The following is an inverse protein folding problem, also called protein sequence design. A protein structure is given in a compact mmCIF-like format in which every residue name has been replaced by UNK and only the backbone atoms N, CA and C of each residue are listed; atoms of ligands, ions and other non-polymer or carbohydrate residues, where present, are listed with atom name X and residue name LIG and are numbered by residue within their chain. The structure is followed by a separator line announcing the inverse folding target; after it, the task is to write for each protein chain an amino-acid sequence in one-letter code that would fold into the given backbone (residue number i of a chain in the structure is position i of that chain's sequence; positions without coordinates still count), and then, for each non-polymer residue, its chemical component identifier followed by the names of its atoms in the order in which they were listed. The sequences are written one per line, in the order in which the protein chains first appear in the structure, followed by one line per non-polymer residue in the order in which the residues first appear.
data_IF_681273855633
#
_entry.id   IF_681273855633
#
_cell.length_a   1.000
_cell.length_b   1.000
_cell.length_c   1.000
_cell.angle_alpha   90.00
_cell.angle_beta   90.00
_cell.angle_gamma   90.00
#
_symmetry.space_group_name_H-M   'P 1'
#
loop_
_entity.id
_entity.type
_entity.pdbx_description
1 polymer ?
#
# COMPACT_ATOMS: atom_id res chain seq x y z
N UNK A 1 34.72 1.27 10.35
CA UNK A 1 34.02 2.39 10.25
C UNK A 1 32.91 2.33 12.17
N UNK A 2 33.35 3.34 12.77
CA UNK A 2 32.74 3.37 13.57
C UNK A 2 31.20 3.63 13.97
N UNK A 3 30.60 3.18 15.05
CA UNK A 3 28.67 3.61 14.82
C UNK A 3 28.49 5.01 14.41
N UNK A 4 29.24 5.81 15.33
CA UNK A 4 28.94 7.65 14.54
C UNK A 4 29.47 8.17 12.89
N UNK A 5 30.29 7.36 12.71
CA UNK A 5 30.67 7.73 11.13
C UNK A 5 29.56 7.14 10.38
N UNK A 6 29.09 6.16 10.66
CA UNK A 6 28.50 5.25 10.26
C UNK A 6 26.80 6.19 9.83
N UNK A 7 26.19 6.42 11.29
CA UNK A 7 25.05 7.68 11.25
C UNK A 7 25.44 8.61 10.71
N UNK A 8 26.24 9.43 11.32
CA UNK A 8 26.62 10.74 10.11
C UNK A 8 26.37 10.05 8.27
N UNK A 9 27.30 9.21 8.11
CA UNK A 9 26.68 9.09 6.57
C UNK A 9 25.65 8.33 5.90
N UNK A 10 25.36 7.92 7.26
CA UNK A 10 23.76 6.89 6.30
C UNK A 10 22.73 7.94 6.57
N UNK A 11 22.73 8.71 7.32
CA UNK A 11 21.37 10.48 7.77
C UNK A 11 21.87 11.62 6.77
N UNK A 12 23.11 11.46 6.01
CA UNK A 12 23.57 12.73 5.64
C UNK A 12 23.89 13.68 6.86
N UNK A 13 24.34 13.50 7.90
CA UNK A 13 24.55 14.64 8.96
C UNK A 13 25.87 15.25 9.30
N UNK A 14 27.14 14.50 8.20
CA UNK A 14 28.58 14.80 7.66
C UNK A 14 28.71 16.39 8.23
N UNK A 15 27.77 17.23 7.69
CA UNK A 15 27.78 18.79 7.88
C UNK A 15 27.26 19.47 9.35
N UNK A 16 26.80 18.23 10.22
CA UNK A 16 26.48 18.48 11.49
C UNK A 16 27.13 18.73 12.79
N UNK A 17 26.92 19.02 13.94
CA UNK A 17 27.39 19.11 14.73
C UNK A 17 27.59 17.74 15.36
N UNK A 18 29.16 17.55 16.31
CA UNK A 18 29.03 16.23 16.81
C UNK A 18 28.01 16.02 17.94
N UNK A 19 27.74 17.11 18.62
CA UNK A 19 26.68 17.11 19.34
C UNK A 19 25.18 16.11 18.76
N UNK A 20 25.01 16.67 17.83
CA UNK A 20 23.79 16.34 16.94
C UNK A 20 24.21 14.60 16.14
N UNK A 21 24.92 14.51 16.26
CA UNK A 21 25.52 12.97 15.96
C UNK A 21 25.35 12.31 17.27
N UNK A 22 26.36 12.74 18.26
CA UNK A 22 25.98 11.88 19.69
C UNK A 22 24.56 11.56 20.00
N UNK A 23 24.09 12.51 20.00
CA UNK A 23 22.21 12.86 20.23
C UNK A 23 21.39 11.60 19.49
N UNK A 24 21.61 11.40 18.30
CA UNK A 24 21.22 10.40 17.07
C UNK A 24 21.62 9.05 17.52
N UNK A 25 23.10 9.05 18.05
CA UNK A 25 23.73 7.75 18.53
C UNK A 25 22.76 7.08 19.63
N UNK A 26 22.74 7.95 20.57
CA UNK A 26 22.14 7.93 21.88
C UNK A 26 20.81 7.87 21.74
N UNK A 27 19.98 7.96 21.13
CA UNK A 27 18.43 7.91 20.42
C UNK A 27 18.89 6.54 20.23
N UNK A 28 19.33 5.48 19.23
CA UNK A 28 19.71 4.87 18.17
C UNK A 28 19.75 3.52 19.39
N UNK A 29 20.95 3.71 20.40
CA UNK A 29 21.63 3.22 21.31
C UNK A 29 20.03 3.03 22.63
N UNK A 30 19.29 3.86 22.92
CA UNK A 30 17.68 3.60 23.41
C UNK A 30 17.04 2.95 23.37
N UNK A 31 16.21 3.25 21.83
CA UNK A 31 15.74 2.48 21.13
C UNK A 31 16.31 0.86 20.89
N UNK A 32 17.57 0.50 20.73
CA UNK A 32 17.25 -0.88 20.85
C UNK A 32 17.41 -1.27 22.15
N UNK A 33 17.91 -0.47 23.45
CA UNK A 33 18.25 -1.10 24.27
C UNK A 33 16.43 -1.39 24.80
N UNK A 34 15.55 -1.07 24.51
CA UNK A 34 13.98 -0.86 24.69
C UNK A 34 13.60 -2.29 24.08
N UNK A 35 14.16 -2.87 22.48
CA UNK A 35 13.67 -4.00 21.90
C UNK A 35 14.25 -5.27 22.76
N UNK A 36 15.83 -4.63 23.10
CA UNK A 36 16.67 -5.98 23.75
C UNK A 36 16.04 -6.45 24.89
N UNK A 37 15.17 -5.42 25.80
CA UNK A 37 14.42 -5.69 26.65
C UNK A 37 13.08 -6.78 25.85
N UNK A 38 12.46 -6.22 25.68
CA UNK A 38 11.35 -7.21 25.01
C UNK A 38 12.18 -8.76 24.47
N UNK A 39 12.99 -8.76 23.88
CA UNK A 39 13.51 -10.10 23.36
C UNK A 39 14.62 -10.92 24.51
N UNK A 40 14.79 -10.39 25.68
CA UNK A 40 14.87 -10.75 26.57
C UNK A 40 16.96 -11.14 26.74
N UNK A 41 17.29 -10.03 26.03
CA UNK A 41 18.84 -10.18 25.60
C UNK A 41 19.27 -8.95 26.75
N UNK A 42 18.51 -8.23 27.37
CA UNK A 42 18.78 -7.32 28.28
C UNK A 42 17.99 -6.74 29.24
N UNK A 43 18.82 -6.89 30.33
CA UNK A 43 17.83 -6.65 31.69
C UNK A 43 17.32 -4.98 31.77
N UNK A 44 15.76 -5.02 32.25
CA UNK A 44 15.27 -3.50 32.05
C UNK A 44 16.26 -2.42 33.31
N UNK A 45 17.14 -2.66 34.14
CA UNK A 45 18.08 -1.84 34.94
C UNK A 45 18.98 -1.85 33.65
N UNK A 46 19.80 -2.52 32.91
CA UNK A 46 20.55 -1.69 31.69
C UNK A 46 20.07 -1.37 30.65
N UNK A 47 18.94 -1.69 30.34
CA UNK A 47 17.98 -0.22 29.36
C UNK A 47 17.89 1.05 29.98
N UNK A 48 17.05 1.30 31.37
CA UNK A 48 16.97 2.06 31.99
C UNK A 48 18.63 3.19 31.95
N UNK A 49 19.44 2.47 32.15
CA UNK A 49 20.83 3.56 32.30
C UNK A 49 21.38 3.86 30.65
N UNK A 50 21.06 3.06 29.98
CA UNK A 50 21.15 3.60 28.53
C UNK A 50 20.08 5.12 28.07
N UNK A 51 18.91 4.74 28.58
CA UNK A 51 17.83 5.43 28.59
C UNK A 51 17.95 6.99 29.52
N UNK A 52 18.60 6.93 30.37
CA UNK A 52 19.20 7.94 31.67
C UNK A 52 20.16 8.53 30.83
N UNK A 53 21.23 7.97 30.32
CA UNK A 53 22.24 8.30 29.44
C UNK A 53 22.04 9.43 28.40
N UNK A 54 20.85 8.74 27.72
CA UNK A 54 20.40 10.37 26.44
C UNK A 54 19.76 10.67 26.59
N UNK A 55 18.78 10.53 28.13
CA UNK A 55 17.84 11.92 28.61
C UNK A 55 18.82 12.98 29.03
N UNK A 56 19.88 12.59 30.22
CA UNK A 56 20.93 13.41 30.33
C UNK A 56 21.65 14.27 29.10
N UNK A 57 21.71 13.94 28.49
CA UNK A 57 22.81 14.20 26.95
C UNK A 57 21.99 15.63 26.52
N UNK A 58 20.39 14.55 26.14
CA UNK A 58 19.19 15.85 25.23
C UNK A 58 19.36 16.76 26.89
N UNK A 59 19.11 16.71 27.50
CA UNK A 59 18.78 17.92 28.40
C UNK A 59 20.14 18.65 28.94
N UNK A 60 21.43 18.30 28.82
CA UNK A 60 22.68 19.03 29.22
C UNK A 60 22.80 20.09 27.63
N UNK A 61 22.63 19.77 26.61
CA UNK A 61 22.42 20.38 25.26
C UNK A 61 21.43 21.21 24.79
N UNK A 62 20.33 20.98 25.80
CA UNK A 62 19.38 21.95 25.37
C UNK A 62 18.84 21.42 24.43
N UNK A 63 18.33 19.91 23.68
CA UNK A 63 17.39 19.13 22.90
C UNK A 63 16.31 18.73 22.99
N UNK A 64 15.74 18.91 22.16
CA UNK A 64 14.19 18.23 22.61
C UNK A 64 13.79 17.46 21.15
N UNK A 65 13.12 15.96 20.62
CA UNK A 65 12.86 15.28 19.81
C UNK A 65 11.08 15.86 19.72
N UNK A 66 11.39 16.13 18.46
CA UNK A 66 9.85 16.42 17.81
C UNK A 66 9.39 15.64 16.65
N UNK A 67 8.17 15.24 16.02
CA UNK A 67 7.54 13.71 15.61
C UNK A 67 6.53 14.77 14.61
N UNK A 68 5.69 13.52 14.14
CA UNK A 68 4.57 13.95 13.38
C UNK A 68 3.35 14.68 13.84
N UNK A 69 3.09 14.80 15.46
CA UNK A 69 2.00 15.04 16.31
C UNK A 69 2.49 16.60 16.70
N UNK A 70 3.83 17.08 16.77
CA UNK A 70 4.39 18.34 16.62
C UNK A 70 4.68 19.01 15.19
N UNK A 71 3.88 18.67 13.93
CA UNK A 71 3.81 19.05 13.12
C UNK A 71 4.83 18.50 11.83
N UNK A 72 5.63 17.59 12.18
CA UNK A 72 6.41 16.88 11.16
C UNK A 72 5.56 16.42 9.43
N UNK A 73 6.24 15.77 8.53
CA UNK A 73 5.92 14.86 8.19
C UNK A 73 5.47 13.40 8.22
N UNK A 74 4.56 12.74 7.87
CA UNK A 74 4.40 11.58 7.58
C UNK A 74 6.39 10.61 8.34
N UNK A 75 6.68 9.55 9.27
CA UNK A 75 7.46 9.33 9.72
C UNK A 75 8.79 10.20 9.58
N UNK A 76 8.58 11.45 9.85
CA UNK A 76 10.25 12.25 10.16
C UNK A 76 10.01 12.79 11.68
N UNK A 77 11.20 12.56 12.25
CA UNK A 77 11.49 12.59 13.35
C UNK A 77 12.38 13.98 13.28
N UNK A 78 12.60 14.95 14.25
CA UNK A 78 14.11 15.79 14.48
C UNK A 78 14.20 16.08 15.60
N UNK A 79 15.41 16.36 15.67
CA UNK A 79 15.76 17.33 16.99
C UNK A 79 15.91 19.21 17.13
N UNK A 80 15.47 19.46 18.16
CA UNK A 80 14.88 21.31 17.98
C UNK A 80 16.22 21.49 19.36
N UNK A 81 16.98 22.53 19.15
CA UNK A 81 17.73 23.24 19.53
C UNK A 81 17.02 24.21 20.32
N UNK A 82 17.16 24.88 21.58
CA UNK A 82 16.50 26.08 22.34
C UNK A 82 15.52 26.25 23.22
N UNK A 83 14.88 27.30 23.85
CA UNK A 83 13.71 27.40 24.07
C UNK A 83 12.29 28.01 23.82
N UNK A 84 11.20 27.88 24.27
CA UNK A 84 10.28 28.20 23.89
C UNK A 84 9.95 29.23 23.17
N UNK A 85 9.60 28.85 21.81
CA UNK A 85 9.13 30.37 21.04
C UNK A 85 10.46 30.47 20.09
N UNK A 86 12.15 30.19 20.17
CA UNK A 86 12.61 30.34 19.53
C UNK A 86 13.49 29.14 18.59
N UNK A 87 13.13 27.50 18.49
CA UNK A 87 14.13 26.45 18.53
C UNK A 87 14.25 26.27 17.18
N UNK A 88 15.29 25.90 16.98
CA UNK A 88 16.23 26.01 15.85
C UNK A 88 16.26 24.11 15.53
N UNK A 89 14.89 23.98 14.53
CA UNK A 89 15.29 22.80 14.02
C UNK A 89 15.89 21.97 13.49
N UNK A 90 16.65 21.15 13.77
CA UNK A 90 17.76 20.20 13.37
C UNK A 90 17.19 19.65 11.71
N UNK A 91 17.81 18.99 11.11
CA UNK A 91 17.82 18.44 9.73
C UNK A 91 16.42 17.32 10.13
N UNK A 92 15.02 17.39 9.86
CA UNK A 92 14.36 16.42 9.82
C UNK A 92 15.18 14.84 9.00
N UNK A 93 14.74 13.70 9.85
CA UNK A 93 15.16 12.75 9.73
C UNK A 93 13.88 11.61 9.43
N UNK A 94 13.85 10.70 8.36
CA UNK A 94 13.10 9.67 8.72
C UNK A 94 12.98 8.61 9.56
N UNK A 95 12.15 8.27 9.93
CA UNK A 95 12.35 7.19 11.31
C UNK A 95 12.68 6.09 11.07
N UNK A 96 12.40 5.88 9.22
CA UNK A 96 12.35 4.18 8.70
C UNK A 96 14.12 4.30 8.71
N UNK A 97 14.80 5.58 8.71
CA UNK A 97 16.26 5.31 8.71
C UNK A 97 17.55 5.04 9.68
N UNK A 98 15.97 5.70 10.92
CA UNK A 98 17.36 5.27 12.53
C UNK A 98 16.32 3.93 12.61
N UNK A 99 15.54 3.00 12.19
CA UNK A 99 15.28 1.76 12.50
C UNK A 99 16.15 1.00 11.50
N UNK A 100 16.47 1.56 10.44
CA UNK A 100 17.68 0.14 9.92
C UNK A 100 18.93 0.55 10.79
N UNK A 101 18.99 1.54 10.87
CA UNK A 101 20.09 1.82 11.95
C UNK A 101 20.06 1.03 13.19
N UNK A 102 18.82 1.25 13.81
CA UNK A 102 19.26 0.45 15.16
C UNK A 102 19.07 -1.32 14.93
N UNK A 103 18.51 -2.45 14.10
CA UNK A 103 18.54 -3.28 13.96
C UNK A 103 19.94 -3.91 12.70
N UNK A 104 19.97 -2.94 11.42
CA UNK A 104 20.45 -3.54 10.31
C UNK A 104 21.43 -2.55 10.13
N UNK A 105 22.33 -2.07 11.49
CA UNK A 105 23.61 -1.56 11.10
C UNK A 105 24.89 -2.09 10.05
N UNK A 106 24.81 -3.59 9.93
CA UNK A 106 25.61 -4.26 8.84
C UNK A 106 25.37 -3.72 7.13
N UNK A 107 23.79 -3.79 6.94
CA UNK A 107 23.17 -3.13 5.84
C UNK A 107 23.67 -1.87 5.48
N UNK A 108 23.18 -1.30 6.79
CA UNK A 108 23.34 0.73 6.52
C UNK A 108 24.79 0.68 5.90
N UNK A 109 26.13 -0.25 6.95
CA UNK A 109 27.34 0.15 6.39
C UNK A 109 27.83 -0.78 5.42
N UNK A 110 27.29 -1.68 4.69
CA UNK A 110 27.03 -1.73 3.18
C UNK A 110 27.16 -0.55 2.47
N UNK A 111 25.59 -0.02 2.70
CA UNK A 111 25.11 1.06 2.32
C UNK A 111 25.83 2.11 1.86
N UNK A 112 26.83 2.72 2.73
CA UNK A 112 27.69 3.64 2.97
C UNK A 112 28.82 3.28 2.37
N UNK A 113 29.58 1.79 2.02
CA UNK A 113 30.68 1.64 1.55
C UNK A 113 30.82 1.71 -0.01
N UNK A 114 32.15 2.44 0.16
CA UNK A 114 32.47 3.28 -1.38
C UNK A 114 33.20 1.87 -2.59
N UNK A 115 33.42 0.59 -2.00
CA UNK A 115 33.57 -0.31 -2.51
C UNK A 115 32.56 -1.42 -2.06
N UNK A 116 31.66 -1.60 -2.53
CA UNK A 116 30.95 -3.14 -2.29
C UNK A 116 31.44 -4.13 -2.18
N UNK A 117 32.20 -4.62 -3.14
CA UNK A 117 33.13 -5.87 -3.55
C UNK A 117 33.64 -5.82 -2.82
N UNK A 118 34.28 -5.19 -2.11
CA UNK A 118 35.73 -5.42 -0.96
C UNK A 118 34.84 -5.23 0.87
N UNK A 119 33.68 -4.61 0.46
CA UNK A 119 33.05 -4.34 1.62
C UNK A 119 32.35 -6.40 2.20
N UNK A 120 33.02 -6.22 3.68
CA UNK A 120 32.57 -7.98 3.82
C UNK A 120 31.54 -8.51 4.28
N UNK A 121 31.00 -9.53 4.18
CA UNK A 121 29.67 -9.94 4.62
C UNK A 121 28.80 -9.20 2.94
N UNK A 122 28.88 -8.78 2.23
CA UNK A 122 28.49 -8.34 0.74
C UNK A 122 28.51 -9.38 -0.34
N UNK A 123 27.89 -10.31 -1.32
CA UNK A 123 26.54 -9.63 -1.19
C UNK A 123 25.44 -10.40 -0.34
N UNK A 124 25.91 -11.17 0.45
CA UNK A 124 24.72 -12.51 1.14
C UNK A 124 24.34 -11.37 2.31
N UNK A 125 24.61 -10.09 3.21
CA UNK A 125 24.08 -9.60 4.04
C UNK A 125 23.03 -8.52 3.72
N UNK A 126 23.29 -8.15 2.81
CA UNK A 126 22.03 -7.90 1.84
C UNK A 126 20.78 -8.31 1.31
N UNK A 127 21.36 -9.51 0.41
CA UNK A 127 20.29 -10.76 0.12
C UNK A 127 19.57 -11.11 1.13
N UNK A 128 20.22 -11.25 2.83
CA UNK A 128 19.82 -12.24 3.88
C UNK A 128 18.58 -10.65 4.10
N UNK A 129 18.47 -9.51 4.35
CA UNK A 129 17.88 -8.59 4.60
C UNK A 129 16.37 -8.55 4.01
N UNK A 130 16.89 -8.43 2.35
CA UNK A 130 15.68 -8.62 1.62
C UNK A 130 14.67 -9.40 1.44
N UNK A 131 15.32 -10.95 1.82
CA UNK A 131 14.85 -12.03 2.32
C UNK A 131 13.72 -12.48 3.87
N UNK A 132 14.11 -11.75 4.68
CA UNK A 132 13.67 -11.97 5.84
C UNK A 132 12.26 -11.93 5.94
N UNK A 133 11.32 -12.64 6.14
CA UNK A 133 9.68 -12.60 6.17
C UNK A 133 9.75 -11.56 7.47
N UNK A 134 10.39 -11.19 7.94
CA UNK A 134 10.42 -10.77 9.50
C UNK A 134 10.63 -9.18 9.69
N UNK A 135 11.32 -8.89 8.15
CA UNK A 135 11.70 -7.23 8.12
C UNK A 135 10.30 -6.32 7.61
N UNK A 136 10.36 -5.58 8.14
CA UNK A 136 8.88 -5.02 7.50
C UNK A 136 8.92 -4.48 5.85
N UNK A 137 8.20 -4.77 5.26
CA UNK A 137 8.22 -3.97 3.61
C UNK A 137 8.80 -2.37 3.38
N UNK A 138 8.18 -1.89 4.39
CA UNK A 138 8.58 -0.31 4.40
C UNK A 138 10.17 -0.34 4.81
N UNK A 139 10.78 -0.58 5.42
CA UNK A 139 12.07 -0.49 5.61
C UNK A 139 12.93 -1.71 4.42
N UNK A 140 12.65 -2.08 3.82
CA UNK A 140 13.10 -2.92 2.61
C UNK A 140 13.36 -1.76 1.71
N UNK A 141 11.45 -1.35 1.22
CA UNK A 141 11.20 -0.13 0.38
C UNK A 141 11.92 1.07 0.63
N UNK A 142 11.98 1.32 1.94
CA UNK A 142 12.98 2.91 2.06
C UNK A 142 14.25 2.46 1.95
N UNK A 143 14.75 1.07 2.26
CA UNK A 143 16.48 1.50 1.48
C UNK A 143 16.92 1.98 0.50
N UNK A 144 15.70 1.11 -0.47
CA UNK A 144 16.28 1.37 -1.97
C UNK A 144 15.53 2.45 -2.37
N UNK A 145 14.73 3.27 -1.92
CA UNK A 145 13.99 4.55 -2.17
C UNK A 145 14.37 5.74 -1.82
N UNK A 146 15.68 5.48 -0.33
CA UNK A 146 16.45 7.10 0.19
C UNK A 146 17.02 7.38 -1.07
N UNK A 147 17.46 6.72 -2.08
CA UNK A 147 18.18 7.12 -3.02
C UNK A 147 18.41 6.58 -4.06
N UNK A 148 17.37 6.69 -5.00
CA UNK A 148 16.96 5.70 -6.30
C UNK A 148 18.27 5.30 -6.85
N UNK A 149 19.11 5.82 -7.26
CA UNK A 149 20.34 5.62 -8.20
C UNK A 149 21.11 4.63 -7.22
N UNK A 150 21.73 4.90 -6.08
CA UNK A 150 22.48 3.87 -5.37
C UNK A 150 21.42 2.22 -5.15
N UNK A 151 20.61 2.65 -4.84
CA UNK A 151 19.76 1.66 -4.79
C UNK A 151 19.82 0.44 -5.87
N UNK A 152 19.30 0.65 -6.68
CA UNK A 152 19.23 0.48 -8.02
C UNK A 152 20.78 0.26 -8.43
N UNK A 153 21.87 0.61 -8.55
CA UNK A 153 23.35 0.25 -7.90
C UNK A 153 23.74 -0.96 -7.30
N UNK A 154 23.48 -0.92 -5.93
CA UNK A 154 23.66 -2.04 -5.23
C UNK A 154 22.72 -3.01 -5.56
N UNK A 155 21.35 -3.27 -6.11
CA UNK A 155 20.90 -4.37 -6.53
C UNK A 155 21.58 -5.21 -7.70
N UNK A 156 21.76 -3.89 -8.80
CA UNK A 156 22.53 -4.51 -10.01
C UNK A 156 24.15 -5.05 -9.49
N UNK A 157 24.64 -4.56 -8.36
CA UNK A 157 25.62 -4.87 -8.04
C UNK A 157 25.61 -7.04 -7.46
N UNK A 158 24.64 -6.98 -7.12
CA UNK A 158 24.53 -8.22 -6.60
C UNK A 158 24.13 -8.84 -7.66
N UNK A 159 23.52 -8.74 -8.45
CA UNK A 159 23.23 -9.52 -9.73
C UNK A 159 23.93 -9.85 -10.36
N UNK A 160 25.55 -9.03 -10.70
CA UNK A 160 26.66 -9.26 -11.31
C UNK A 160 27.27 -10.78 -10.41
N UNK A 161 27.33 -11.09 -9.16
CA UNK A 161 27.54 -12.16 -8.37
C UNK A 161 26.73 -13.11 -8.15
N UNK A 162 25.14 -12.95 -8.12
CA UNK A 162 24.52 -13.73 -7.85
C UNK A 162 23.45 -13.61 -8.99
N UNK A 163 23.57 -13.89 -9.99
CA UNK A 163 22.54 -13.61 -11.27
C UNK A 163 21.54 -14.36 -11.05
N UNK A 164 21.36 -15.16 -10.19
CA UNK A 164 19.91 -15.87 -10.14
C UNK A 164 18.39 -15.80 -8.81
N UNK A 165 19.26 -14.44 -8.23
CA UNK A 165 18.12 -14.05 -6.74
C UNK A 165 16.95 -13.94 -7.07
N UNK A 166 16.25 -14.33 -7.22
CA UNK A 166 15.03 -13.70 -7.84
C UNK A 166 14.28 -12.79 -6.72
N UNK A 167 14.91 -12.81 -5.59
CA UNK A 167 14.03 -12.06 -4.52
C UNK A 167 14.79 -9.97 -4.82
N UNK A 168 16.25 -10.32 -5.78
CA UNK A 168 17.18 -9.06 -5.91
C UNK A 168 16.21 -8.97 -7.62
N UNK A 169 15.75 -9.38 -8.52
CA UNK A 169 15.29 -9.32 -9.40
C UNK A 169 13.79 -8.74 -9.01
N UNK A 170 12.82 -9.33 -8.36
CA UNK A 170 11.98 -8.77 -7.65
C UNK A 170 11.92 -7.43 -7.39
N UNK A 171 12.77 -6.70 -6.27
CA UNK A 171 12.94 -6.07 -5.85
C UNK A 171 13.24 -4.55 -6.50
N UNK A 172 14.33 -5.09 -7.86
CA UNK A 172 14.37 -4.54 -8.91
C UNK A 172 13.63 -4.08 -9.90
N UNK A 173 12.22 -4.99 -10.58
CA UNK A 173 11.26 -4.93 -10.96
C UNK A 173 10.07 -3.59 -10.48
N UNK A 174 10.08 -3.64 -8.93
CA UNK A 174 9.43 -3.16 -7.85
C UNK A 174 9.93 -1.84 -8.07
N UNK A 175 11.15 -1.21 -8.15
CA UNK A 175 11.85 -0.23 -8.03
C UNK A 175 11.87 0.47 -9.16
N UNK A 176 11.77 -0.15 -10.38
CA UNK A 176 11.72 0.68 -11.61
C UNK A 176 10.07 0.71 -12.35
N UNK A 177 9.42 0.47 -11.46
CA UNK A 177 7.83 0.44 -11.80
C UNK A 177 7.46 1.56 -10.82
N UNK A 178 8.12 1.70 -9.75
CA UNK A 178 7.66 2.71 -8.90
C UNK A 178 8.32 4.12 -9.39
N UNK A 179 9.31 4.13 -10.54
CA UNK A 179 9.99 4.98 -11.43
C UNK A 179 9.31 5.17 -12.41
N UNK A 180 8.15 4.28 -12.88
CA UNK A 180 7.43 4.80 -14.08
C UNK A 180 8.69 3.79 -15.46
N UNK A 181 9.57 3.41 -14.73
CA UNK A 181 10.50 3.00 -16.26
C UNK A 181 9.97 1.73 -16.57
N UNK A 182 8.89 1.46 -17.05
CA UNK A 182 8.18 0.30 -17.65
C UNK A 182 9.14 -0.51 -18.26
N UNK A 183 9.54 -0.20 -19.67
CA UNK A 183 10.62 -1.03 -20.11
C UNK A 183 11.44 -1.70 -19.68
N UNK A 184 12.26 -1.00 -18.47
CA UNK A 184 13.12 -1.66 -17.85
C UNK A 184 12.56 -2.76 -16.69
N UNK A 185 11.84 -2.30 -16.24
CA UNK A 185 10.67 -3.25 -15.03
C UNK A 185 10.30 -4.91 -16.61
N UNK A 186 9.64 -4.50 -17.51
CA UNK A 186 9.72 -5.67 -17.98
C UNK A 186 11.16 -6.50 -18.93
N UNK A 187 12.08 -5.85 -18.97
CA UNK A 187 13.40 -6.44 -19.48
C UNK A 187 13.57 -7.40 -18.31
N UNK A 188 13.60 -6.68 -16.77
CA UNK A 188 13.73 -7.69 -15.57
C UNK A 188 12.85 -8.50 -15.35
N UNK A 189 11.58 -8.62 -15.34
CA UNK A 189 10.69 -9.66 -15.71
C UNK A 189 11.44 -11.23 -16.40
N UNK A 190 11.21 -10.12 -18.07
CA UNK A 190 11.90 -11.12 -18.32
C UNK A 190 13.43 -11.92 -17.83
N UNK A 191 14.29 -11.47 -17.76
CA UNK A 191 15.37 -11.95 -16.93
C UNK A 191 15.36 -12.74 -15.71
N UNK A 192 13.99 -12.53 -14.82
CA UNK A 192 14.18 -13.35 -13.71
C UNK A 192 13.32 -14.66 -14.18
N UNK A 193 12.51 -14.51 -15.32
CA UNK A 193 11.79 -15.80 -15.95
C UNK A 193 13.04 -16.82 -16.62
N UNK A 194 14.45 -15.91 -17.10
CA UNK A 194 14.97 -17.07 -17.25
C UNK A 194 15.92 -18.10 -16.12
N UNK A 195 15.28 -17.67 -14.88
CA UNK A 195 16.18 -17.98 -13.77
C UNK A 195 15.06 -18.56 -13.02
N UNK A 196 13.53 -18.59 -13.21
CA UNK A 196 12.84 -19.48 -12.36
C UNK A 196 11.37 -19.33 -13.28
N UNK A 197 10.64 -20.74 -12.63
CA UNK A 197 9.35 -20.93 -13.30
C UNK A 197 8.84 -20.87 -12.22
N UNK A 198 8.61 -20.10 -11.94
CA UNK A 198 8.09 -19.73 -10.04
C UNK A 198 6.01 -19.13 -10.61
N UNK A 199 5.19 -19.81 -10.21
CA UNK A 199 3.72 -19.22 -10.16
C UNK A 199 3.42 -17.98 -9.90
N UNK A 200 4.40 -17.17 -8.63
CA UNK A 200 4.29 -16.25 -8.18
C UNK A 200 4.88 -15.04 -9.35
N UNK A 201 5.94 -15.39 -9.53
CA UNK A 201 6.51 -14.53 -11.09
C UNK A 201 5.91 -14.30 -11.96
N UNK A 202 5.25 -15.69 -12.40
CA UNK A 202 4.63 -15.32 -13.74
C UNK A 202 2.97 -14.52 -13.20
N UNK A 203 2.94 -14.78 -12.16
CA UNK A 203 0.95 -13.77 -11.73
C UNK A 203 1.44 -12.41 -11.83
N UNK A 204 2.94 -11.92 -11.23
CA UNK A 204 3.50 -10.55 -11.12
C UNK A 204 3.55 -10.43 -12.68
N UNK A 205 4.38 -10.95 -13.62
CA UNK A 205 4.66 -10.31 -14.51
C UNK A 205 3.11 -10.03 -15.47
N UNK A 206 2.31 -11.13 -15.11
CA UNK A 206 0.82 -11.20 -16.08
C UNK A 206 -0.35 -9.80 -15.34
N UNK A 207 0.29 -9.24 -14.05
CA UNK A 207 -0.39 -8.25 -13.50
C UNK A 207 0.46 -6.70 -13.87
N UNK A 208 1.32 -6.96 -14.19
CA UNK A 208 2.26 -6.07 -14.87
C UNK A 208 2.21 -5.82 -16.56
N UNK A 209 1.85 -6.76 -17.14
CA UNK A 209 1.29 -6.51 -18.64
C UNK A 209 0.02 -6.15 -18.85
N UNK A 210 -0.95 -6.89 -18.02
CA UNK A 210 -2.61 -6.19 -17.61
C UNK A 210 -2.64 -4.77 -17.39
N UNK A 211 -1.88 -3.79 -16.86
CA UNK A 211 -1.62 -2.58 -16.32
C UNK A 211 -1.13 -1.98 -17.30
N UNK A 212 -0.45 -2.08 -18.06
CA UNK A 212 0.33 -1.90 -19.60
C UNK A 212 -1.01 -2.01 -20.53
N UNK A 213 -2.24 -2.87 -20.51
CA UNK A 213 -2.86 -3.00 -21.47
C UNK A 213 -2.76 -3.73 -22.39
N UNK A 214 -1.07 -4.65 -22.32
CA UNK A 214 -0.92 -5.51 -23.12
C UNK A 214 -2.05 -6.85 -22.56
N UNK A 215 -2.88 -7.28 -22.81
CA UNK A 215 -3.81 -8.26 -22.47
C UNK A 215 -3.43 -9.55 -22.76
N UNK A 216 -2.71 -9.85 -24.25
CA UNK A 216 -2.58 -10.98 -24.70
C UNK A 216 -1.63 -11.29 -23.92
N UNK A 217 -0.67 -10.85 -23.91
CA UNK A 217 0.76 -11.23 -23.01
C UNK A 217 0.23 -11.75 -21.99
N UNK A 218 -1.00 -10.82 -21.45
CA UNK A 218 -1.23 -11.01 -19.78
C UNK A 218 -1.69 -12.24 -19.41
N UNK A 219 -2.53 -12.29 -20.66
CA UNK A 219 -3.54 -13.92 -20.35
C UNK A 219 -2.35 -15.38 -20.59
N UNK A 220 -1.68 -14.76 -21.33
CA UNK A 220 -0.45 -16.05 -21.81
C UNK A 220 -0.27 -16.00 -20.11
N UNK A 221 0.58 -14.73 -20.14
CA UNK A 221 1.44 -15.27 -18.32
C UNK A 221 0.34 -15.60 -17.30
N UNK A 222 -0.46 -15.20 -16.89
CA UNK A 222 -1.63 -16.09 -16.32
C UNK A 222 -1.70 -17.52 -16.39
N UNK A 223 -2.16 -17.60 -17.55
CA UNK A 223 -1.86 -19.41 -17.64
C UNK A 223 -1.13 -19.92 -17.52
N UNK A 224 0.18 -19.60 -17.54
CA UNK A 224 1.86 -20.04 -17.10
C UNK A 224 1.74 -20.08 -15.72
N UNK A 225 0.92 -19.26 -15.37
CA UNK A 225 0.80 -18.99 -13.68
C UNK A 225 0.06 -20.28 -13.08
N UNK A 226 -1.05 -20.03 -13.69
CA UNK A 226 -2.11 -20.93 -13.22
C UNK A 226 -1.90 -22.38 -13.05
N UNK A 227 -1.43 -22.92 -14.67
CA UNK A 227 -0.43 -24.84 -14.66
C UNK A 227 0.35 -24.75 -13.43
N UNK A 228 1.27 -23.98 -13.48
CA UNK A 228 2.36 -24.36 -12.20
C UNK A 228 1.07 -24.55 -10.89
N UNK A 229 0.34 -23.55 -11.00
CA UNK A 229 -0.45 -23.55 -9.31
C UNK A 229 -1.18 -25.03 -9.59
N UNK A 230 -1.51 -25.68 -10.50
CA UNK A 230 -2.40 -26.71 -10.84
C UNK A 230 -1.40 -27.81 -10.50
N UNK A 231 -0.31 -27.34 -11.38
CA UNK A 231 0.84 -28.74 -10.42
C UNK A 231 1.18 -29.04 -9.39
N UNK A 232 1.13 -28.20 -8.47
CA UNK A 232 1.04 -27.63 -7.28
C UNK A 232 0.26 -28.45 -6.01
N UNK A 233 -1.07 -28.54 -7.15
CA UNK A 233 -1.84 -29.10 -5.95
C UNK A 233 -2.50 -27.51 -5.25
N UNK A 234 -2.65 -26.46 -6.05
CA UNK A 234 -3.16 -25.24 -5.50
C UNK A 234 -4.11 -24.48 -6.66
N UNK A 235 -4.39 -25.40 -7.82
CA UNK A 235 -4.76 -24.51 -8.69
C UNK A 235 -6.40 -23.99 -8.30
N UNK A 236 -7.39 -24.55 -7.28
CA UNK A 236 -8.19 -24.40 -6.66
C UNK A 236 -8.08 -23.22 -5.19
N UNK A 237 -6.97 -22.81 -4.80
CA UNK A 237 -6.89 -21.80 -3.40
C UNK A 237 -5.51 -21.50 -3.58
N UNK A 238 -5.74 -20.31 -2.95
CA UNK A 238 -4.55 -19.14 -2.76
C UNK A 238 -4.81 -18.49 -4.12
N UNK A 239 -3.02 -18.32 -4.37
CA UNK A 239 -3.21 -17.84 -5.51
C UNK A 239 -3.70 -18.53 -7.08
N UNK A 240 -4.18 -19.80 -6.87
CA UNK A 240 -4.86 -20.12 -8.59
C UNK A 240 -6.34 -19.75 -8.70
N UNK A 241 -6.69 -19.23 -7.03
CA UNK A 241 -8.32 -18.43 -7.25
C UNK A 241 -8.57 -17.25 -8.15
N UNK A 242 -6.74 -16.66 -7.33
CA UNK A 242 -6.75 -15.22 -7.59
C UNK A 242 -6.49 -14.80 -9.15
N UNK A 243 -5.45 -16.06 -9.72
CA UNK A 243 -5.16 -16.13 -10.89
C UNK A 243 -6.21 -16.71 -12.51
N UNK A 244 -6.87 -17.03 -11.74
CA UNK A 244 -8.35 -17.47 -12.37
C UNK A 244 -8.79 -16.53 -12.80
N UNK A 245 -9.15 -15.56 -11.77
CA UNK A 245 -10.17 -14.58 -12.00
C UNK A 245 -9.31 -13.05 -12.86
N UNK A 246 -7.66 -13.33 -12.56
CA UNK A 246 -7.41 -11.95 -13.38
C UNK A 246 -7.28 -12.97 -15.02
N UNK A 247 -7.19 -14.12 -14.95
CA UNK A 247 -7.64 -14.77 -16.94
C UNK A 247 -9.02 -14.26 -17.24
N UNK A 248 -9.81 -14.58 -16.33
CA UNK A 248 -11.26 -14.13 -16.83
C UNK A 248 -11.55 -12.85 -17.19
N UNK A 249 -10.83 -12.08 -16.42
CA UNK A 249 -10.91 -10.76 -16.59
C UNK A 249 -9.94 -10.06 -17.75
N UNK A 250 -8.80 -10.83 -17.88
CA UNK A 250 -8.02 -10.13 -19.04
C UNK A 250 -8.65 -11.03 -20.55
N UNK A 251 -9.30 -11.69 -20.41
CA UNK A 251 -9.34 -12.76 -21.31
C UNK A 251 -11.15 -11.76 -22.51
N UNK A 252 -11.85 -10.90 -21.27
CA UNK A 252 -12.22 -10.33 -21.64
C UNK A 252 -11.72 -9.05 -22.51
N UNK A 253 -10.75 -8.35 -21.45
CA UNK A 253 -10.24 -7.24 -21.71
C UNK A 253 -9.20 -7.28 -23.49
N UNK A 254 -9.25 -8.63 -23.66
CA UNK A 254 -8.59 -8.37 -24.97
C UNK A 254 -9.45 -8.48 -26.35
N UNK A 255 -10.66 -8.85 -25.64
CA UNK A 255 -11.84 -9.18 -27.14
C UNK A 255 -12.56 -7.88 -26.95
N UNK A 256 -12.47 -6.93 -26.36
CA UNK A 256 -13.08 -5.67 -26.51
C UNK A 256 -12.53 -4.51 -27.10
N UNK A 257 -13.28 -3.75 -27.96
CA UNK A 257 -12.77 -2.73 -28.78
C UNK A 257 -13.63 -1.24 -28.81
N UNK A 258 -13.34 -0.34 -29.00
CA UNK A 258 -13.41 0.69 -29.25
C UNK A 258 -13.41 1.83 -27.87
N UNK A 259 -15.02 2.48 -27.57
CA UNK A 259 -15.43 3.15 -26.36
C UNK A 259 -15.76 2.22 -25.18
N UNK A 260 -16.08 1.00 -25.51
CA UNK A 260 -16.10 -0.31 -24.33
C UNK A 260 -14.93 -0.55 -23.66
N UNK A 261 -13.69 -1.01 -24.85
CA UNK A 261 -12.21 -0.86 -24.25
C UNK A 261 -11.86 0.22 -23.05
N UNK A 262 -12.08 0.91 -23.97
CA UNK A 262 -11.53 2.28 -22.78
C UNK A 262 -12.44 2.30 -21.80
N UNK A 263 -13.47 2.22 -21.33
CA UNK A 263 -14.46 2.45 -20.09
C UNK A 263 -14.00 0.91 -19.34
N UNK A 264 -13.98 -0.01 -19.81
CA UNK A 264 -13.69 -1.38 -19.07
C UNK A 264 -12.06 -1.24 -18.21
N UNK A 265 -11.06 -0.44 -18.96
CA UNK A 265 -9.74 -0.01 -18.65
C UNK A 265 -9.80 1.11 -17.48
N UNK A 266 -10.82 1.80 -17.59
CA UNK A 266 -10.69 3.16 -17.33
C UNK A 266 -11.34 2.21 -15.33
N UNK A 267 -12.47 1.40 -15.83
CA UNK A 267 -12.70 1.02 -14.38
C UNK A 267 -11.48 0.23 -13.85
N UNK A 268 -10.78 -0.20 -14.33
CA UNK A 268 -10.09 -1.28 -13.90
C UNK A 268 -9.27 -0.79 -13.10
N UNK A 269 -8.30 0.33 -13.65
CA UNK A 269 -7.97 1.80 -13.23
C UNK A 269 -7.94 1.79 -11.85
N UNK A 270 -9.79 2.21 -11.89
CA UNK A 270 -10.03 2.72 -11.07
C UNK A 270 -9.98 2.17 -9.66
N UNK A 271 -10.52 0.45 -9.95
CA UNK A 271 -10.12 -0.38 -9.12
C UNK A 271 -8.87 -0.39 -8.62
N UNK A 272 -7.49 -1.00 -9.16
CA UNK A 272 -6.51 -0.62 -8.11
C UNK A 272 -6.08 0.70 -7.87
N UNK A 273 -6.12 1.69 -8.34
CA UNK A 273 -6.15 3.13 -7.41
C UNK A 273 -7.24 2.71 -6.22
N UNK A 274 -8.21 2.68 -6.22
CA UNK A 274 -9.36 2.21 -4.72
C UNK A 274 -8.27 1.21 -3.98
N UNK A 275 -7.33 0.09 -4.23
CA UNK A 275 -6.83 -0.97 -3.56
C UNK A 275 -5.75 0.09 -3.29
N UNK A 276 -5.08 0.74 -3.77
CA UNK A 276 -3.68 1.13 -3.71
C UNK A 276 -4.03 2.42 -2.39
N UNK A 277 -5.03 3.02 -2.19
CA UNK A 277 -5.35 4.27 -1.32
C UNK A 277 -5.99 3.30 -0.26
N UNK A 278 -6.70 2.28 0.03
CA UNK A 278 -7.13 1.56 0.76
C UNK A 278 -5.60 0.97 1.77
N UNK A 279 -4.91 0.52 1.13
CA UNK A 279 -3.51 -0.12 1.52
C UNK A 279 -2.36 1.04 2.07
N UNK A 280 -2.99 2.03 1.49
CA UNK A 280 -2.18 3.51 1.87
C UNK A 280 -2.76 4.10 3.58
N UNK A 281 -3.46 3.94 3.18
CA UNK A 281 -4.62 4.38 4.78
C UNK A 281 -4.71 3.65 5.79
N UNK A 282 -4.66 1.82 5.37
CA UNK A 282 -4.15 1.04 6.20
C UNK A 282 -3.04 1.01 6.97
N UNK A 283 -1.62 1.77 6.30
CA UNK A 283 -0.57 2.00 6.57
C UNK A 283 -0.40 3.13 7.34
N UNK A 284 -1.24 3.80 6.96
CA UNK A 284 -0.59 5.15 7.25
C UNK A 284 -1.72 5.79 8.59
N UNK A 285 -2.51 5.35 8.66
CA UNK A 285 -3.60 6.07 9.42
C UNK A 285 -4.15 5.33 10.16
N UNK A 286 -3.40 4.29 11.16
CA UNK A 286 -3.82 2.92 12.24
C UNK A 286 -4.58 3.51 13.39
N UNK A 287 -3.98 4.29 13.82
CA UNK A 287 -4.52 5.36 14.72
C UNK A 287 -5.97 5.66 14.88
N UNK A 288 -6.04 6.80 13.45
CA UNK A 288 -7.00 7.29 13.07
C UNK A 288 -8.55 6.48 12.48
N UNK A 289 -7.58 5.50 12.04
CA UNK A 289 -8.64 4.44 11.50
C UNK A 289 -9.60 3.94 12.96
N UNK A 290 -8.66 3.94 14.00
CA UNK A 290 -9.93 3.41 14.90
C UNK A 290 -11.03 4.48 16.06
N UNK A 291 -10.22 6.02 15.83
CA UNK A 291 -11.04 7.03 15.91
C UNK A 291 -12.21 6.95 15.13
N UNK A 292 -12.02 7.14 13.70
CA UNK A 292 -13.29 6.72 12.82
C UNK A 292 -14.52 5.45 12.77
N UNK A 293 -13.74 4.63 13.67
CA UNK A 293 -14.23 3.61 13.50
C UNK A 293 -15.89 3.46 15.22
N UNK A 294 -15.13 4.41 15.56
CA UNK A 294 -16.27 4.88 17.10
C UNK A 294 -17.07 5.75 16.44
N UNK A 295 -16.58 7.37 15.63
CA UNK A 295 -17.14 7.86 15.03
C UNK A 295 -18.73 7.32 14.09
N UNK A 296 -17.79 6.40 13.33
CA UNK A 296 -19.25 5.81 12.04
C UNK A 296 -19.89 4.96 12.67
N UNK A 297 -19.84 4.44 14.22
CA UNK A 297 -20.76 3.78 14.53
C UNK A 297 -21.82 4.32 15.73
N UNK A 298 -21.30 5.57 16.17
CA UNK A 298 -22.30 6.76 16.37
C UNK A 298 -23.10 7.59 15.63
N UNK A 299 -22.44 7.48 14.35
CA UNK A 299 -23.49 7.98 13.32
C UNK A 299 -24.43 7.16 12.72
N UNK A 300 -24.21 6.52 12.84
CA UNK A 300 -25.09 5.00 11.79
C UNK A 300 -25.96 4.66 12.43
N UNK A 301 -25.73 4.67 14.18
CA UNK A 301 -26.45 4.13 15.33
C UNK A 301 -26.06 2.24 16.01
N UNK A 302 -25.30 2.07 14.90
CA UNK A 302 -24.32 0.60 15.12
C UNK A 302 -23.65 0.14 16.29
N UNK A 303 -23.66 -0.89 17.13
CA UNK A 303 -22.80 -1.19 18.01
C UNK A 303 -21.58 -1.80 17.54
N UNK A 304 -21.50 -2.46 16.41
CA UNK A 304 -20.22 -2.69 15.68
C UNK A 304 -20.09 -2.58 14.44
N UNK A 305 -19.37 -2.68 13.53
CA UNK A 305 -19.15 -2.59 12.20
C UNK A 305 -18.93 -3.91 11.75
N UNK A 306 -19.78 -4.51 11.28
CA UNK A 306 -19.88 -5.99 10.63
C UNK A 306 -19.42 -6.24 9.59
N UNK A 307 -18.91 -7.35 8.75
CA UNK A 307 -17.99 -7.49 7.56
C UNK A 307 -19.29 -6.96 6.57
N UNK A 308 -20.26 -7.00 6.32
CA UNK A 308 -21.74 -5.78 5.53
C UNK A 308 -21.24 -4.49 5.66
N UNK A 309 -21.18 -3.90 7.10
CA UNK A 309 -20.46 -2.71 6.61
C UNK A 309 -19.24 -2.00 6.67
N UNK A 310 -17.96 -2.99 6.74
CA UNK A 310 -16.94 -2.71 6.32
C UNK A 310 -16.68 -2.06 4.94
N UNK A 311 -17.26 -2.26 4.13
CA UNK A 311 -17.09 -1.28 2.77
C UNK A 311 -17.42 0.54 2.63
N UNK A 312 -18.92 0.18 3.33
CA UNK A 312 -19.07 1.55 3.34
C UNK A 312 -18.64 2.48 4.89
N UNK A 313 -18.03 2.06 5.68
CA UNK A 313 -17.21 2.25 6.63
C UNK A 313 -15.77 2.78 5.77
N UNK A 314 -15.33 2.00 4.80
CA UNK A 314 -13.69 2.17 4.31
C UNK A 314 -14.51 3.32 3.03
N UNK A 315 -15.43 3.10 2.68
CA UNK A 315 -15.08 4.76 1.47
C UNK A 315 -15.88 5.68 2.35
N UNK A 316 -16.51 5.59 3.53
CA UNK A 316 -16.89 6.96 4.07
C UNK A 316 -15.74 7.49 4.83
N UNK A 317 -14.47 6.55 5.12
CA UNK A 317 -13.63 7.03 6.07
C UNK A 317 -12.56 7.81 5.20
N UNK A 318 -12.15 7.00 3.64
CA UNK A 318 -11.38 7.28 2.90
C UNK A 318 -11.83 8.69 2.10
N UNK A 319 -12.94 8.82 1.79
CA UNK A 319 -13.66 9.75 0.77
C UNK A 319 -14.50 10.80 1.01
N UNK A 320 -14.69 10.10 2.29
CA UNK A 320 -16.06 11.42 3.16
C UNK A 320 -15.22 12.55 4.25
N UNK A 321 -15.15 11.48 5.07
CA UNK A 321 -14.16 11.88 6.68
C UNK A 321 -13.52 12.67 6.10
N UNK A 322 -13.60 13.56 7.05
CA UNK A 322 -11.87 14.85 6.52
C UNK A 322 -11.35 15.32 8.33
N UNK A 323 -10.01 15.35 8.00
CA UNK A 323 -9.08 15.25 8.95
C UNK A 323 -9.43 17.35 9.57
N UNK A 324 -8.50 17.32 10.32
CA UNK A 324 -9.34 18.91 10.45
C UNK A 324 -8.42 19.87 9.52
N UNK A 325 -7.73 19.38 9.03
CA UNK A 325 -7.17 20.36 7.49
C UNK A 325 -8.12 20.42 6.23
N UNK A 326 -9.19 19.93 6.51
CA UNK A 326 -10.40 19.42 5.57
C UNK A 326 -10.24 18.90 4.16
N UNK A 327 -9.07 17.93 4.74
CA UNK A 327 -8.16 17.02 3.48
C UNK A 327 -9.32 15.25 3.88
N UNK A 328 -9.44 14.86 2.83
CA UNK A 328 -9.87 12.83 3.24
C UNK A 328 -8.22 12.23 2.82
N UNK A 329 -8.51 11.00 3.58
CA UNK A 329 -7.42 9.87 3.53
C UNK A 329 -7.25 10.18 2.40
N UNK A 330 -8.24 10.19 0.89
CA UNK A 330 -8.25 9.38 -0.64
C UNK A 330 -7.37 11.00 -1.01
N UNK A 331 -7.49 12.06 -0.70
CA UNK A 331 -6.97 13.41 -1.05
C UNK A 331 -5.39 13.06 -0.34
N UNK A 332 -5.06 13.15 0.75
CA UNK A 332 -3.83 13.26 0.72
C UNK A 332 -2.93 12.17 -0.16
N UNK A 333 -3.56 10.38 -0.18
CA UNK A 333 -3.11 9.69 -0.86
C UNK A 333 -2.85 10.66 -2.52
N UNK A 334 -3.61 10.94 -2.89
CA UNK A 334 -3.25 11.57 -4.31
C UNK A 334 -2.31 12.62 -4.52
N UNK A 335 -2.29 13.46 -3.08
CA UNK A 335 -1.31 14.43 -3.05
C UNK A 335 -0.21 14.09 -3.23
N UNK A 336 0.53 13.03 -2.55
CA UNK A 336 1.42 12.26 -2.04
C UNK A 336 2.05 11.41 -3.04
N UNK A 337 0.82 10.70 -3.85
CA UNK A 337 1.32 10.30 -5.55
C UNK A 337 1.47 11.19 -6.41
N UNK A 338 1.25 12.33 -6.34
CA UNK A 338 1.27 13.24 -7.38
C UNK A 338 0.45 13.14 -8.47
N UNK A 339 -0.93 12.75 -7.98
CA UNK A 339 -2.39 12.69 -8.97
C UNK A 339 -2.18 13.28 -10.10
N UNK A 340 -2.98 13.54 -10.87
CA UNK A 340 -3.42 14.58 -11.80
C UNK A 340 -4.89 15.34 -11.36
N UNK A 341 -5.18 16.45 -11.31
CA UNK A 341 -6.53 17.15 -10.93
C UNK A 341 -7.27 16.56 -10.75
N UNK A 342 -7.62 15.52 -12.55
CA UNK A 342 -8.55 14.77 -13.26
C UNK A 342 -8.93 13.68 -11.69
N UNK A 343 -8.02 13.01 -11.27
CA UNK A 343 -7.60 11.64 -10.73
C UNK A 343 -8.16 12.27 -9.15
N UNK A 344 -7.52 13.37 -9.17
CA UNK A 344 -8.40 14.06 -7.77
C UNK A 344 -9.31 14.56 -7.34
N UNK A 345 -10.42 15.35 -8.60
CA UNK A 345 -11.76 15.52 -8.46
C UNK A 345 -12.64 14.00 -8.72
N UNK A 346 -12.01 12.87 -9.58
CA UNK A 346 -13.20 11.72 -9.17
C UNK A 346 -12.74 11.39 -8.34
N UNK A 347 -11.78 11.08 -6.99
CA UNK A 347 -11.21 10.50 -5.80
C UNK A 347 -12.94 11.50 -4.78
N UNK A 348 -12.67 12.97 -5.32
CA UNK A 348 -13.62 13.52 -4.48
C UNK A 348 -15.00 13.11 -4.48
N UNK A 349 -15.22 12.80 -5.77
CA UNK A 349 -16.54 12.61 -6.24
C UNK A 349 -16.87 11.07 -5.68
N UNK A 350 -16.11 10.19 -5.47
CA UNK A 350 -16.53 8.89 -4.93
C UNK A 350 -17.89 9.31 -3.09
N UNK A 351 -16.78 10.64 -2.62
CA UNK A 351 -17.56 10.87 -1.38
C UNK A 351 -18.58 11.54 -1.26
N UNK A 352 -19.31 11.68 -2.61
CA UNK A 352 -21.02 11.97 -3.02
C UNK A 352 -21.82 10.70 -3.64
N UNK A 353 -21.59 10.16 -3.19
CA UNK A 353 -22.33 8.44 -3.65
C UNK A 353 -23.75 8.75 -4.15
N UNK A 354 -24.50 8.47 -4.66
CA UNK A 354 -25.88 8.30 -5.13
C UNK A 354 -26.52 6.79 -4.31
N UNK A 355 -26.95 7.24 -3.21
CA UNK A 355 -27.46 6.01 -2.76
C UNK A 355 -29.71 6.08 -2.91
N UNK A 356 -29.44 4.62 -2.99
CA UNK A 356 -30.92 4.16 -3.29
C UNK A 356 -30.70 2.81 -3.18
N UNK A 357 -32.51 2.16 -3.64
CA UNK A 357 -32.51 0.75 -3.79
C UNK A 357 -32.48 0.86 -5.54
N UNK A 358 -32.00 0.26 -6.09
CA UNK A 358 -31.42 -0.01 -7.19
C UNK A 358 -32.23 -1.10 -8.34
N UNK A 359 -32.79 -1.04 -8.73
CA UNK A 359 -33.27 -2.38 -9.69
C UNK A 359 -31.79 -2.88 -10.97
N UNK A 360 -31.35 -3.94 -11.21
CA UNK A 360 -30.34 -4.14 -12.44
C UNK A 360 -31.25 -4.32 -13.77
N UNK A 361 -31.64 -3.10 -14.68
CA UNK A 361 -32.18 -3.42 -15.75
C UNK A 361 -31.00 -3.79 -17.04
N UNK A 362 -30.21 -4.08 -17.26
CA UNK A 362 -29.05 -4.65 -17.59
C UNK A 362 -27.78 -4.98 -17.47
N UNK A 363 -27.15 -6.28 -17.79
CA UNK A 363 -26.14 -6.42 -17.74
C UNK A 363 -25.31 -7.12 -19.11
N UNK A 364 -24.08 -6.53 -19.24
CA UNK A 364 -23.47 -7.20 -20.41
C UNK A 364 -22.19 -7.20 -19.60
N UNK A 365 -21.63 -8.55 -19.39
CA UNK A 365 -20.56 -9.00 -18.77
C UNK A 365 -19.13 -9.01 -19.57
N UNK A 366 -19.26 -8.78 -20.71
CA UNK A 366 -18.05 -8.59 -21.33
C UNK A 366 -17.16 -7.13 -21.41
N UNK A 367 -17.68 -6.03 -21.07
CA UNK A 367 -17.57 -5.06 -20.75
C UNK A 367 -17.57 -4.63 -19.16
N UNK A 368 -17.74 -5.35 -18.53
CA UNK A 368 -18.41 -5.30 -16.89
C UNK A 368 -18.95 -4.09 -16.67
N UNK A 369 -20.13 -3.66 -17.85
CA UNK A 369 -21.38 -2.88 -17.67
C UNK A 369 -23.02 -3.28 -17.04
N UNK A 370 -23.30 -2.38 -16.74
CA UNK A 370 -25.03 -2.64 -15.63
C UNK A 370 -25.72 -1.39 -15.80
N UNK A 371 -26.34 -1.38 -16.12
CA UNK A 371 -27.36 -0.49 -15.99
C UNK A 371 -28.62 -0.47 -14.61
N UNK A 372 -28.72 -0.08 -13.92
CA UNK A 372 -29.34 0.49 -13.01
C UNK A 372 -30.41 1.27 -12.41
N UNK A 373 -31.24 1.22 -12.17
CA UNK A 373 -32.72 2.06 -12.53
C UNK A 373 -32.52 2.08 -10.75
N UNK A 374 -32.60 3.21 -10.12
CA UNK A 374 -33.41 3.52 -9.03
C UNK A 374 -34.84 3.51 -8.93
N UNK A 375 -35.40 2.84 -7.71
CA UNK A 375 -37.04 2.44 -7.55
C UNK A 375 -38.02 3.47 -7.51
N UNK A 376 -36.93 4.60 -7.12
CA UNK A 376 -37.65 5.79 -6.05
C UNK A 376 -37.77 7.00 -7.26
N UNK A 377 -36.59 7.06 -7.51
CA UNK A 377 -36.53 8.13 -8.72
C UNK A 377 -36.95 8.05 -10.17
N UNK A 378 -36.53 6.69 -10.57
CA UNK A 378 -36.70 6.13 -11.92
C UNK A 378 -35.23 6.38 -12.65
N UNK A 379 -34.72 7.13 -11.86
CA UNK A 379 -33.48 7.54 -13.13
C UNK A 379 -32.19 6.30 -13.13
N UNK A 380 -31.70 6.18 -14.41
CA UNK A 380 -30.83 5.23 -14.89
C UNK A 380 -28.81 5.34 -14.69
N UNK A 381 -28.83 4.69 -14.52
CA UNK A 381 -27.26 4.92 -14.06
C UNK A 381 -26.58 3.48 -14.83
N UNK A 382 -25.46 4.11 -15.61
CA UNK A 382 -24.75 3.10 -16.44
C UNK A 382 -23.52 2.73 -14.89
N UNK A 383 -23.22 1.63 -14.73
CA UNK A 383 -22.16 1.31 -13.94
C UNK A 383 -21.30 -0.17 -14.46
N UNK A 384 -20.08 0.23 -13.56
CA UNK A 384 -19.27 -0.34 -14.30
C UNK A 384 -18.92 -1.45 -12.96
N UNK A 385 -18.73 -2.67 -12.56
CA UNK A 385 -18.60 -3.60 -11.34
C UNK A 385 -18.23 -5.00 -12.15
N UNK A 386 -17.00 -5.78 -11.38
CA UNK A 386 -17.55 -7.06 -12.22
C UNK A 386 -17.82 -8.03 -10.91
N UNK A 387 -19.29 -8.23 -11.48
CA UNK A 387 -20.48 -9.03 -10.79
C UNK A 387 -20.94 -10.22 -11.68
N UNK A 388 -20.32 -11.49 -11.58
CA UNK A 388 -20.61 -12.64 -12.66
C UNK A 388 -21.90 -13.14 -12.17
N UNK A 389 -22.39 -13.28 -10.92
CA UNK A 389 -23.59 -13.62 -10.58
C UNK A 389 -25.29 -13.13 -10.70
N UNK A 390 -24.59 -11.81 -11.38
CA UNK A 390 -25.90 -10.36 -10.81
C UNK A 390 -26.82 -10.54 -12.87
N UNK A 391 -28.20 -10.55 -12.17
CA UNK A 391 -29.32 -11.16 -13.47
C UNK A 391 -30.06 -9.83 -13.44
N UNK A 392 -30.51 -9.33 -14.91
CA UNK A 392 -32.02 -8.73 -15.22
C UNK A 392 -32.92 -8.59 -13.55
N UNK A 393 -33.66 -7.71 -13.68
CA UNK A 393 -34.63 -7.57 -12.51
C UNK A 393 -33.51 -7.85 -11.24
N UNK A 394 -32.30 -7.77 -10.86
CA UNK A 394 -32.06 -8.00 -9.68
C UNK A 394 -32.15 -7.07 -9.11
N UNK A 395 -32.61 -6.50 -7.69
CA UNK A 395 -32.90 -5.11 -6.93
C UNK A 395 -31.63 -5.65 -5.50
N UNK A 396 -31.04 -4.28 -5.41
CA UNK A 396 -30.07 -4.17 -4.52
C UNK A 396 -30.30 -2.48 -3.52
N UNK A 397 -30.03 -2.40 -2.48
CA UNK A 397 -29.32 -1.33 -1.61
C UNK A 397 -28.47 -1.03 -1.25
N UNK A 398 -28.07 0.28 -2.17
CA UNK A 398 -26.35 0.69 -1.29
C UNK A 398 -26.69 1.99 -1.98
N UNK A 399 -24.76 2.50 -2.51
CA UNK A 399 -24.24 3.04 -3.12
C UNK A 399 -23.31 2.94 -3.95
N UNK A 400 -23.98 3.73 -5.13
CA UNK A 400 -23.39 4.02 -6.17
C UNK A 400 -22.83 5.03 -6.03
N UNK A 401 -20.65 4.92 -6.47
CA UNK A 401 -20.12 6.07 -6.61
C UNK A 401 -20.02 6.72 -7.91
N UNK A 402 -19.68 8.03 -8.26
CA UNK A 402 -19.40 8.70 -9.40
C UNK A 402 -18.27 8.20 -10.20
N UNK A 403 -17.25 8.36 -11.24
CA UNK A 403 -16.14 8.05 -11.51
C UNK A 403 -16.37 8.39 -12.84
N UNK A 404 -16.04 9.96 -13.19
CA UNK A 404 -16.16 10.36 -14.64
C UNK A 404 -17.74 9.90 -15.82
N UNK A 405 -17.32 9.19 -16.54
CA UNK A 405 -19.00 8.89 -17.32
C UNK A 405 -19.91 7.76 -16.88
N UNK A 406 -19.54 7.25 -15.75
CA UNK A 406 -20.19 5.81 -15.26
C UNK A 406 -19.77 6.25 -13.52
N UNK A 407 -20.76 5.01 -13.28
CA UNK A 407 -20.68 4.82 -11.28
C UNK A 407 -19.86 3.48 -11.27
N UNK A 408 -19.18 3.44 -10.35
CA UNK A 408 -18.82 2.20 -9.40
C UNK A 408 -19.60 1.75 -8.37
N UNK A 409 -19.21 0.32 -8.08
CA UNK A 409 -20.58 -0.07 -6.86
C UNK A 409 -19.16 -0.04 -5.36
N UNK A 410 -19.83 0.62 -4.44
CA UNK A 410 -19.18 0.56 -3.50
C UNK A 410 -18.56 -0.63 -2.61
N UNK A 411 -18.53 -1.60 -3.30
CA UNK A 411 -19.00 -2.98 -2.24
C UNK A 411 -19.66 -4.16 -2.99
N UNK A 412 -19.84 -6.04 -2.55
CA UNK A 412 -20.96 -6.57 -2.69
C UNK A 412 -21.99 -6.09 -2.77
N UNK A 413 -22.59 -6.53 -4.08
CA UNK A 413 -24.21 -5.64 -4.07
C UNK A 413 -25.05 -6.89 -3.74
N UNK A 414 -26.12 -6.48 -2.12
CA UNK A 414 -27.01 -6.83 -1.46
C UNK A 414 -28.17 -7.70 -2.13
N UNK A 415 -28.74 -8.60 -2.23
CA UNK A 415 -29.84 -8.54 -2.54
C UNK A 415 -31.13 -8.62 -1.65
N UNK A 416 -31.95 -7.69 -2.32
CA UNK A 416 -33.14 -7.58 -1.33
C UNK A 416 -33.50 -8.75 -0.93
N UNK A 417 -34.18 -9.61 -0.23
CA UNK A 417 -35.48 -10.27 0.10
C UNK A 417 -36.39 -9.89 -0.54
N UNK A 418 -37.14 -10.75 -1.09
CA UNK A 418 -38.47 -10.08 -1.48
C UNK A 418 -39.57 -10.64 -0.29
N UNK A 419 -39.80 -8.85 -0.03
CA UNK A 419 -41.03 -8.94 1.28
C UNK A 419 -42.39 -9.35 0.63
N UNK A 420 -42.78 -11.22 1.10
CA UNK A 420 -43.41 -11.41 0.52
C UNK A 420 -44.75 -11.11 1.58
N UNK A 421 -45.87 -10.24 0.26
CA UNK A 421 -46.81 -9.70 0.79
C UNK A 421 -48.24 -10.86 1.14
N UNK A 422 -47.97 -11.76 2.20
CA UNK A 422 -49.21 -12.61 2.47
C UNK A 422 -49.82 -12.24 3.17
N UNK A 423 -51.12 -10.64 2.61
CA UNK A 423 -52.21 -10.45 2.31
C UNK A 423 -53.03 -11.50 2.49
N UNK A 424 -53.37 -12.72 3.23
CA UNK A 424 -54.55 -13.64 3.10
C UNK A 424 -55.25 -13.98 4.57
N UNK A 425 -56.27 -12.54 4.57
CA UNK A 425 -57.29 -12.98 5.66
C UNK A 425 -57.28 -14.83 6.27
N UNK A 426 -57.12 -15.19 7.23
CA UNK A 426 -57.79 -16.39 7.34
C UNK A 426 -59.18 -16.57 8.19
N UNK A 427 -59.89 -16.08 7.80
CA UNK A 427 -61.37 -16.25 8.63
C UNK A 427 -61.71 -17.53 9.59
N UNK A 428 -62.13 -17.32 10.71
CA UNK A 428 -62.67 -18.47 11.47
C UNK A 428 -62.99 -19.50 10.68
N UNK A 429 -63.08 -20.50 10.87
CA UNK A 429 -64.29 -21.69 11.79
C UNK A 429 -63.23 -22.68 11.95
#
# INVERSE_FOLDING_TARGET
MNQKDLIAKFLNLEDEDEEIVEAWNLFIEAQKAFRDVEARTLSRREADNVRRKFIRYMGKHGLKTRNEESGLKAHECALVKGGEGDEATVKPLNELDLWLLTDFGAVCALWVAEDLKEAGGFPDTIIAFLKDPRVDDRLRDRLIAKDKERGEKLLKRILEDRTAEVTVHSVLVKHYEGEGRLADAEAEYRRMLTVTDDEVVWANYGAFLEKRGSYEEAFDAFQKSFELCERIGKGETGLGEVVRKCIGRVERMRNLEGDEAKKAREYHEAVWLLDEVREFAERRFVEEIGVAQEEYRREKGIEEIDFEDIFDFLNWFLFTRTFGDGRTPGIVYAEEKGLSEELKERIKGLGLPVKGTFEVVSVEPASFQLVVKNRITGEEYEVRGDAPDIQVGFTFAGNISPWGDFYLTGGALRREKEEVSSGEKVGAE
#
